data_IF_444902991982
#
_entry.id   IF_444902991982
#
_cell.length_a   1.000
_cell.length_b   1.000
_cell.length_c   1.000
_cell.angle_alpha   90.00
_cell.angle_beta   90.00
_cell.angle_gamma   90.00
#
_symmetry.space_group_name_H-M   'P 1'
#
loop_
_entity.id
_entity.type
_entity.pdbx_description
1 polymer ?
#
# COMPACT_ATOMS: atom_id res chain seq x y z
N UNK A 1 -7.79 -24.70 -19.67
CA UNK A 1 -6.87 -24.28 -18.39
C UNK A 1 -6.27 -23.20 -18.82
N UNK A 2 -6.42 -22.25 -17.66
CA UNK A 2 -5.49 -21.11 -18.05
C UNK A 2 -3.85 -21.03 -18.28
N UNK A 3 -3.28 -20.04 -19.32
CA UNK A 3 -1.79 -20.84 -19.19
C UNK A 3 -1.34 -20.24 -18.25
N UNK A 4 -0.34 -20.62 -17.69
CA UNK A 4 0.49 -20.58 -16.74
C UNK A 4 1.43 -19.61 -16.87
N UNK A 5 1.23 -18.75 -15.63
CA UNK A 5 1.77 -17.66 -15.68
C UNK A 5 3.29 -17.32 -15.47
N UNK A 6 3.59 -16.39 -16.26
CA UNK A 6 5.05 -16.44 -16.74
C UNK A 6 5.71 -15.45 -15.78
N UNK A 7 6.23 -15.41 -15.12
CA UNK A 7 6.65 -14.47 -14.03
C UNK A 7 7.36 -13.51 -14.65
N UNK A 8 8.37 -13.56 -15.26
CA UNK A 8 9.04 -12.51 -15.69
C UNK A 8 8.36 -11.83 -16.75
N UNK A 9 7.60 -12.02 -17.83
CA UNK A 9 6.48 -11.58 -18.51
C UNK A 9 5.16 -10.90 -17.60
N UNK A 10 4.89 -11.45 -16.52
CA UNK A 10 4.26 -10.62 -15.90
C UNK A 10 4.61 -9.55 -14.88
N UNK A 11 5.75 -9.68 -14.48
CA UNK A 11 6.62 -8.79 -13.95
C UNK A 11 7.09 -7.30 -14.86
N UNK A 12 7.14 -7.70 -15.77
CA UNK A 12 7.35 -6.46 -17.13
C UNK A 12 6.04 -5.44 -17.43
N UNK A 13 5.32 -6.74 -17.51
CA UNK A 13 3.59 -5.96 -18.03
C UNK A 13 3.41 -5.29 -16.90
N UNK A 14 3.97 -5.48 -15.38
CA UNK A 14 3.33 -4.80 -14.84
C UNK A 14 3.94 -3.30 -14.07
N UNK A 15 5.21 -3.18 -14.79
CA UNK A 15 6.48 -2.35 -14.86
C UNK A 15 5.72 -1.36 -15.68
N UNK A 16 5.75 -1.83 -17.05
CA UNK A 16 5.26 -1.18 -17.67
C UNK A 16 3.93 -0.19 -17.84
N UNK A 17 2.72 -0.83 -17.18
CA UNK A 17 1.74 -0.45 -16.34
C UNK A 17 1.69 0.34 -15.60
N UNK A 18 2.81 0.26 -14.81
CA UNK A 18 2.73 1.38 -13.30
C UNK A 18 4.11 1.57 -12.91
N UNK A 19 4.63 2.69 -13.93
CA UNK A 19 5.99 3.17 -13.76
C UNK A 19 5.98 3.61 -12.32
N UNK A 20 7.26 3.69 -11.94
CA UNK A 20 7.49 4.15 -10.45
C UNK A 20 7.15 3.85 -9.31
N UNK A 21 5.88 2.70 -9.54
CA UNK A 21 5.36 2.05 -8.36
C UNK A 21 6.36 1.33 -7.67
N UNK A 22 7.53 0.50 -8.00
CA UNK A 22 8.54 -0.46 -7.25
C UNK A 22 9.61 0.35 -7.01
N UNK A 23 9.51 1.63 -7.05
CA UNK A 23 10.65 2.56 -6.78
C UNK A 23 10.72 3.23 -5.82
N UNK A 24 9.04 2.86 -4.92
CA UNK A 24 8.62 3.66 -3.48
C UNK A 24 8.73 2.37 -2.63
N UNK A 25 9.02 1.54 -3.09
CA UNK A 25 9.11 -0.01 -2.13
C UNK A 25 10.52 -0.28 -1.30
N UNK A 26 10.69 -0.94 -0.24
CA UNK A 26 12.02 -0.94 -0.03
C UNK A 26 12.18 -2.47 -0.14
N UNK A 27 13.23 -2.57 -0.57
CA UNK A 27 13.66 -4.45 -0.99
C UNK A 27 13.87 -5.50 0.22
N UNK A 28 14.37 -4.85 1.12
CA UNK A 28 14.63 -4.96 2.28
C UNK A 28 13.49 -5.59 3.63
N UNK A 29 12.26 -4.81 3.16
CA UNK A 29 11.11 -4.54 4.22
C UNK A 29 9.48 -4.76 3.43
N UNK A 30 9.49 -5.70 3.08
CA UNK A 30 8.54 -6.67 2.34
C UNK A 30 7.18 -5.54 2.57
N UNK A 31 6.39 -4.76 1.65
CA UNK A 31 5.62 -3.56 1.57
C UNK A 31 5.72 -3.10 2.22
N UNK A 32 7.14 -1.99 2.70
CA UNK A 32 7.04 -1.04 3.60
C UNK A 32 7.59 -0.22 2.47
N UNK A 33 6.78 0.95 2.13
CA UNK A 33 7.32 2.01 1.10
C UNK A 33 6.74 3.43 1.68
N UNK A 34 7.70 4.68 0.60
CA UNK A 34 6.52 5.92 0.84
C UNK A 34 6.69 6.29 -0.27
N UNK A 35 5.46 7.17 -0.42
CA UNK A 35 5.00 8.08 -1.89
C UNK A 35 5.34 9.35 -1.31
N UNK A 36 5.41 10.41 -2.63
CA UNK A 36 5.44 11.63 -2.63
C UNK A 36 4.11 12.05 -2.62
N UNK A 37 3.04 11.88 -1.91
CA UNK A 37 1.65 12.02 -1.47
C UNK A 37 0.78 12.29 -0.20
N UNK A 38 -0.21 12.94 -0.50
CA UNK A 38 -0.70 12.94 0.86
C UNK A 38 -2.39 12.27 0.43
N UNK A 39 -2.27 11.01 1.44
CA UNK A 39 -3.46 9.74 0.75
C UNK A 39 -4.50 9.63 1.85
N UNK A 40 -5.34 9.65 1.62
CA UNK A 40 -6.75 9.85 2.35
C UNK A 40 -7.39 8.30 2.12
N UNK A 41 -7.08 7.63 3.54
CA UNK A 41 -7.49 5.79 3.24
C UNK A 41 -8.70 5.73 4.04
N UNK A 42 -9.72 5.24 4.00
CA UNK A 42 -10.84 4.85 4.22
C UNK A 42 -11.15 3.56 4.66
N UNK A 43 -11.22 2.61 5.55
CA UNK A 43 -11.06 1.67 5.42
C UNK A 43 -12.85 1.15 5.62
N UNK A 44 -13.39 0.93 5.07
CA UNK A 44 -14.78 -0.07 4.51
C UNK A 44 -15.23 -1.04 5.23
N UNK A 45 -14.52 -2.17 4.98
CA UNK A 45 -14.56 -3.14 5.34
C UNK A 45 -13.25 -4.18 6.46
N UNK A 46 -14.09 -5.07 7.64
CA UNK A 46 -12.65 -5.60 7.87
C UNK A 46 -11.63 -5.11 9.26
N UNK A 47 -10.98 -5.38 9.61
CA UNK A 47 -9.35 -4.84 10.24
C UNK A 47 -8.12 -4.35 9.50
N UNK A 48 -7.46 -3.64 9.84
CA UNK A 48 -6.34 -3.60 8.89
C UNK A 48 -5.23 -2.68 9.46
N UNK A 49 -3.87 -3.43 9.87
CA UNK A 49 -2.82 -2.71 10.31
C UNK A 49 -1.98 -1.73 9.71
N UNK A 50 -1.95 -0.53 10.38
CA UNK A 50 -1.28 0.59 9.54
C UNK A 50 0.41 -0.13 10.14
N UNK A 51 1.52 -0.13 9.77
CA UNK A 51 3.05 -0.46 10.61
C UNK A 51 3.48 1.02 10.19
N UNK A 52 3.86 1.38 10.91
CA UNK A 52 4.80 2.75 10.49
C UNK A 52 6.35 2.74 11.15
N UNK A 53 7.20 3.65 11.09
CA UNK A 53 8.71 3.72 11.46
C UNK A 53 9.12 3.21 12.56
N UNK A 54 9.63 2.41 13.61
CA UNK A 54 10.26 2.05 14.46
C UNK A 54 9.04 0.93 15.15
N UNK A 55 8.33 0.12 14.38
CA UNK A 55 7.43 -0.64 14.11
C UNK A 55 6.49 0.11 14.90
N UNK A 56 5.89 1.18 15.14
CA UNK A 56 4.94 1.92 15.47
C UNK A 56 3.17 1.10 14.63
N UNK A 57 2.62 0.62 15.08
CA UNK A 57 1.00 -0.03 14.76
C UNK A 57 -0.09 0.65 15.45
N UNK A 58 -0.87 0.99 14.09
CA UNK A 58 -2.65 1.38 14.20
C UNK A 58 -3.25 0.44 13.68
N UNK A 59 -4.14 0.39 14.34
CA UNK A 59 -5.21 -0.97 13.86
C UNK A 59 -6.34 -0.34 13.42
N UNK A 60 -6.96 -0.44 12.30
CA UNK A 60 -7.82 0.50 11.91
C UNK A 60 -9.19 -0.57 11.78
N UNK A 61 -10.44 0.04 12.01
CA UNK A 61 -12.00 -1.11 11.70
C UNK A 61 -12.95 0.12 10.67
N UNK A 62 -13.49 -0.61 10.05
CA UNK A 62 -14.78 -0.42 8.95
C UNK A 62 -14.71 0.94 9.88
N UNK A 63 -15.12 2.19 8.76
CA UNK A 63 -15.62 3.35 9.02
C UNK A 63 -13.75 4.41 9.75
N UNK A 64 -13.29 3.88 10.26
CA UNK A 64 -12.04 4.49 9.99
C UNK A 64 -10.91 5.53 9.24
N UNK A 65 -10.40 6.73 9.18
CA UNK A 65 -9.71 7.45 8.39
C UNK A 65 -8.64 7.93 8.25
N UNK A 66 -7.66 7.55 7.53
CA UNK A 66 -5.90 7.70 7.55
C UNK A 66 -5.86 8.83 6.83
N UNK A 67 -5.46 9.84 6.87
CA UNK A 67 -4.78 10.98 6.30
C UNK A 67 -2.94 10.62 6.88
N UNK A 68 -2.39 10.40 5.49
CA UNK A 68 -0.68 10.38 5.04
C UNK A 68 -0.64 10.78 4.56
N UNK A 69 0.72 12.22 5.35
CA UNK A 69 1.54 13.24 4.58
C UNK A 69 2.91 12.49 4.24
N UNK A 70 3.13 11.72 3.35
CA UNK A 70 4.41 11.36 2.69
C UNK A 70 4.54 10.28 4.04
N UNK A 71 4.12 9.37 4.47
CA UNK A 71 4.61 8.65 5.62
C UNK A 71 5.32 7.81 5.36
N UNK A 72 6.38 7.27 5.58
CA UNK A 72 6.79 5.52 5.56
C UNK A 72 5.72 4.77 6.57
N UNK A 73 5.17 3.50 5.55
CA UNK A 73 3.99 3.03 5.83
C UNK A 73 4.34 1.35 5.20
N UNK A 74 3.38 0.25 5.97
CA UNK A 74 2.88 -0.63 5.04
C UNK A 74 1.71 -1.07 5.80
N UNK A 75 0.78 -1.87 4.98
CA UNK A 75 -0.31 -2.28 5.24
C UNK A 75 -0.26 -3.79 5.55
N UNK A 76 -0.84 -4.42 6.83
CA UNK A 76 -0.85 -5.32 7.39
C UNK A 76 -2.39 -6.03 7.89
N UNK A 77 -2.65 -6.76 6.85
CA UNK A 77 -4.04 -8.03 7.13
C UNK A 77 -3.45 -8.52 7.95
N UNK A 78 -3.72 -9.21 9.11
CA UNK A 78 -3.30 -10.45 10.33
C UNK A 78 -4.88 -11.45 10.65
N UNK A 79 -5.79 -10.58 9.97
CA UNK A 79 -7.07 -11.90 9.72
C UNK A 79 -7.33 -12.52 8.65
N UNK A 80 -8.03 -13.47 8.67
CA UNK A 80 -8.27 -14.15 8.32
C UNK A 80 -10.20 -13.84 6.95
N UNK A 81 -9.48 -12.56 7.16
CA UNK A 81 -11.05 -12.01 6.48
C UNK A 81 -10.18 -10.44 5.85
N UNK A 82 -10.84 -10.70 4.71
CA UNK A 82 -10.98 -9.21 3.97
C UNK A 82 -10.85 -8.03 4.64
N UNK A 83 -10.10 -7.32 4.16
CA UNK A 83 -10.39 -5.91 4.60
C UNK A 83 -10.37 -5.27 3.08
N UNK A 84 -11.23 -4.06 3.16
CA UNK A 84 -11.24 -3.28 1.91
C UNK A 84 -11.25 -2.07 2.66
N UNK A 85 -10.40 -1.50 1.79
CA UNK A 85 -10.16 0.30 1.64
C UNK A 85 -9.96 0.90 0.56
N UNK A 86 -10.64 2.24 0.34
CA UNK A 86 -10.40 2.84 -0.69
C UNK A 86 -9.34 4.04 -0.34
N UNK A 87 -8.25 4.57 -1.06
CA UNK A 87 -7.60 5.63 -1.16
C UNK A 87 -7.77 6.58 -2.31
N UNK A 88 -7.79 7.67 -1.89
CA UNK A 88 -7.32 9.00 -2.71
C UNK A 88 -6.10 9.41 -2.07
N UNK A 89 -5.17 9.42 -3.32
CA UNK A 89 -4.15 9.68 -3.63
C UNK A 89 -3.52 11.18 -4.33
N UNK A 90 -3.22 11.90 -3.68
CA UNK A 90 -2.97 13.38 -3.83
C UNK A 90 -1.58 13.49 -4.52
N UNK A 91 -0.70 13.65 -5.30
CA UNK A 91 0.91 13.93 -5.59
C UNK A 91 1.40 15.45 -5.03
N UNK A 92 2.03 15.17 -4.29
CA UNK A 92 2.55 16.46 -3.46
C UNK A 92 4.21 16.55 -4.40
N UNK A 93 4.44 17.41 -4.92
CA UNK A 93 5.40 17.97 -5.40
C UNK A 93 6.23 18.62 -3.88
N UNK A 94 7.70 18.42 -3.88
CA UNK A 94 8.25 18.63 -3.24
C UNK A 94 9.09 19.81 -3.66
N UNK A 95 8.82 21.27 -3.45
CA UNK A 95 9.48 22.27 -4.01
C UNK A 95 10.97 22.45 -2.93
#
# INVERSE_FOLDING_TARGET
MATPIDPGRALGELIDALPGLFECFEPDQPGMHRTPTIDYGILLEGELWLELDDGQEKLLRAGDVIIQNATRHAWRNRSQAVAKAAFFMVGCSTT
#
